data_IF_741143037321
#
_entry.id   IF_741143037321
#
_cell.length_a   1.000
_cell.length_b   1.000
_cell.length_c   1.000
_cell.angle_alpha   90.00
_cell.angle_beta   90.00
_cell.angle_gamma   90.00
#
_symmetry.space_group_name_H-M   'P 1'
#
loop_
_entity.id
_entity.type
_entity.pdbx_description
1 polymer ?
#
# COMPACT_ATOMS: atom_id res chain seq x y z
N UNK A 1 5.79 24.07 7.85
CA UNK A 1 6.55 24.17 6.43
C UNK A 1 6.18 22.29 5.67
N UNK A 2 5.94 21.53 6.01
CA UNK A 2 5.72 20.43 5.37
C UNK A 2 4.28 19.89 5.09
N UNK A 3 3.34 21.07 5.14
CA UNK A 3 2.15 20.44 4.93
C UNK A 3 1.44 19.72 3.70
N UNK A 4 1.92 20.46 2.62
CA UNK A 4 1.96 19.97 1.31
C UNK A 4 2.16 17.80 1.08
N UNK A 5 3.47 17.74 1.37
CA UNK A 5 4.33 16.47 1.60
C UNK A 5 3.21 15.86 2.69
N UNK A 6 2.64 16.33 3.61
CA UNK A 6 1.84 15.43 4.97
C UNK A 6 0.58 15.40 3.89
N UNK A 7 0.06 16.54 3.61
CA UNK A 7 -1.47 15.86 2.63
C UNK A 7 -1.12 14.65 1.69
N UNK A 8 0.12 15.12 0.60
CA UNK A 8 0.36 13.40 -0.05
C UNK A 8 0.47 12.44 0.58
N UNK A 9 1.18 12.10 1.81
CA UNK A 9 1.12 11.36 2.83
C UNK A 9 -0.24 10.61 3.56
N UNK A 10 -0.86 11.48 3.98
CA UNK A 10 -2.35 10.76 4.16
C UNK A 10 -3.25 10.28 2.56
N UNK A 11 -3.05 11.14 2.37
CA UNK A 11 -3.72 10.58 0.54
C UNK A 11 -3.49 8.82 0.26
N UNK A 12 -1.87 8.80 0.80
CA UNK A 12 -1.40 7.12 0.57
C UNK A 12 -1.36 6.11 1.60
N UNK A 13 -1.81 6.75 2.97
CA UNK A 13 -1.88 6.05 4.23
C UNK A 13 -3.55 5.77 4.15
N UNK A 14 -4.49 6.53 3.69
CA UNK A 14 -5.57 5.89 3.28
C UNK A 14 -6.12 4.97 1.54
N UNK A 15 -5.01 5.53 0.70
CA UNK A 15 -5.04 4.49 -0.53
C UNK A 15 -4.67 3.32 0.09
N UNK A 16 -3.69 3.06 1.04
CA UNK A 16 -2.79 1.62 1.55
C UNK A 16 -3.74 1.17 2.21
N UNK A 17 -4.82 1.39 3.05
CA UNK A 17 -5.62 0.94 4.05
C UNK A 17 -6.57 0.20 3.04
N UNK A 18 -7.12 1.03 2.54
CA UNK A 18 -8.19 0.29 1.03
C UNK A 18 -8.11 -0.55 0.47
N UNK A 19 -6.25 -1.16 0.23
CA UNK A 19 -5.98 -1.89 -1.22
C UNK A 19 -6.86 -3.04 -1.25
N UNK A 20 -7.14 -3.87 -0.37
CA UNK A 20 -7.86 -5.23 -0.27
C UNK A 20 -9.39 -4.46 -0.87
N UNK A 21 -9.99 -3.41 -0.58
CA UNK A 21 -11.09 -2.95 -1.08
C UNK A 21 -11.19 -2.07 -2.46
N UNK A 22 -10.14 -1.38 -2.94
CA UNK A 22 -10.17 -0.73 -4.04
C UNK A 22 -9.64 -1.63 -4.99
N UNK A 23 -8.73 -2.57 -4.96
CA UNK A 23 -8.38 -3.16 -5.05
C UNK A 23 -7.74 -3.39 -6.93
N UNK A 24 -7.43 -4.29 -7.20
CA UNK A 24 -6.94 -4.52 -8.56
C UNK A 24 -7.12 -5.70 -9.39
N UNK A 25 -6.98 -6.01 -10.74
CA UNK A 25 -6.98 -7.21 -11.59
C UNK A 25 -6.52 -7.81 -11.35
N UNK A 26 -6.45 -9.04 -10.70
CA UNK A 26 -5.65 -10.22 -10.39
C UNK A 26 -6.16 -11.34 -10.82
N UNK A 27 -5.91 -12.07 -11.74
CA UNK A 27 -6.12 -13.48 -11.99
C UNK A 27 -5.27 -14.78 -11.09
N UNK A 28 -6.51 -15.67 -11.35
CA UNK A 28 -6.28 -17.22 -9.92
C UNK A 28 -6.47 -18.63 -10.75
N UNK A 29 -5.75 -19.37 -10.52
CA UNK A 29 -5.54 -20.48 -11.08
C UNK A 29 -5.29 -20.72 -12.61
N UNK A 30 -5.47 -22.18 -13.08
CA UNK A 30 -5.90 -22.00 -14.46
C UNK A 30 -6.45 -21.38 -15.18
N UNK A 31 -7.13 -21.63 -14.93
CA UNK A 31 -8.41 -20.36 -15.87
C UNK A 31 -8.19 -19.10 -16.09
N UNK A 32 -7.35 -18.64 -15.05
CA UNK A 32 -7.37 -17.14 -14.73
C UNK A 32 -8.74 -16.70 -14.17
N UNK A 33 -9.20 -17.22 -13.45
CA UNK A 33 -10.38 -16.18 -13.07
C UNK A 33 -9.88 -14.89 -12.32
N UNK A 34 -10.14 -13.82 -12.81
CA UNK A 34 -10.27 -12.74 -12.42
C UNK A 34 -11.25 -12.00 -10.87
N UNK A 35 -10.59 -11.76 -9.86
CA UNK A 35 -11.26 -11.66 -8.77
C UNK A 35 -10.54 -10.16 -8.37
N UNK A 36 -10.81 -8.91 -8.28
CA UNK A 36 -10.28 -7.78 -8.22
C UNK A 36 -10.45 -7.75 -6.69
N UNK A 37 -11.13 -8.07 -5.91
CA UNK A 37 -11.42 -7.02 -4.41
C UNK A 37 -11.48 -8.76 -3.56
N UNK A 38 -11.11 -8.28 -2.04
CA UNK A 38 -11.29 -9.26 -0.98
C UNK A 38 -12.97 -9.62 -0.73
N UNK A 39 -14.08 -8.46 -1.28
CA UNK A 39 -15.05 -8.93 -1.03
C UNK A 39 -15.76 -9.68 -2.11
N UNK A 40 -14.89 -9.87 -3.49
CA UNK A 40 -15.29 -10.77 -4.70
C UNK A 40 -14.74 -12.16 -4.09
N UNK A 41 -13.22 -12.28 -3.60
CA UNK A 41 -13.19 -13.34 -3.31
C UNK A 41 -13.86 -13.78 -1.82
N UNK A 42 -14.27 -13.24 -1.04
CA UNK A 42 -15.18 -14.40 -0.28
C UNK A 42 -16.26 -14.41 -0.77
N UNK A 43 -17.10 -13.21 -1.65
CA UNK A 43 -18.07 -13.72 -2.55
C UNK A 43 -17.90 -15.47 -3.29
N UNK A 44 -16.79 -16.10 -3.67
CA UNK A 44 -16.73 -16.67 -4.85
C UNK A 44 -17.25 -18.10 -4.22
N UNK A 45 -17.80 -19.30 -4.72
CA UNK A 45 -18.65 -20.38 -4.46
C UNK A 45 -17.53 -21.27 -3.63
N UNK A 46 -17.83 -22.04 -2.66
CA UNK A 46 -17.13 -23.00 -1.58
C UNK A 46 -16.24 -23.86 -2.87
N UNK A 47 -17.41 -24.22 -3.58
CA UNK A 47 -16.38 -25.45 -4.51
C UNK A 47 -15.43 -25.24 -5.45
N UNK A 48 -15.56 -23.45 -5.81
CA UNK A 48 -14.53 -22.82 -6.72
C UNK A 48 -12.77 -23.37 -6.09
N UNK A 49 -12.05 -23.72 -7.26
CA UNK A 49 -10.90 -23.99 -6.81
C UNK A 49 -9.88 -22.79 -6.48
N UNK A 50 -10.37 -21.82 -6.89
CA UNK A 50 -9.51 -20.74 -6.43
C UNK A 50 -10.10 -19.67 -5.68
N UNK A 51 -11.00 -20.31 -4.85
CA UNK A 51 -11.69 -19.55 -3.62
C UNK A 51 -10.13 -19.25 -2.26
N UNK A 52 -9.54 -20.28 -1.91
CA UNK A 52 -8.75 -20.17 -1.12
C UNK A 52 -7.49 -19.28 -1.29
N UNK A 53 -6.96 -18.86 -2.26
CA UNK A 53 -5.93 -18.54 -2.97
C UNK A 53 -6.30 -16.67 -3.55
N UNK A 54 -7.18 -16.88 -3.38
CA UNK A 54 -7.73 -15.41 -3.89
C UNK A 54 -7.86 -14.75 -2.42
N UNK A 55 -8.54 -15.88 -1.49
CA UNK A 55 -8.70 -14.82 -0.21
C UNK A 55 -7.68 -14.78 0.78
N UNK A 56 -6.87 -15.57 0.33
CA UNK A 56 -5.40 -15.48 0.71
C UNK A 56 -4.25 -14.47 0.22
N UNK A 57 -4.97 -14.12 -1.19
CA UNK A 57 -4.02 -13.02 -1.31
C UNK A 57 -4.55 -11.46 -1.43
N UNK A 58 -6.08 -11.44 -1.20
CA UNK A 58 -6.60 -9.59 -0.55
C UNK A 58 -6.30 -10.38 0.57
N UNK A 59 -6.52 -10.73 1.52
CA UNK A 59 -5.91 -10.67 2.93
C UNK A 59 -4.43 -9.93 3.33
N UNK A 60 -3.78 -10.59 2.25
CA UNK A 60 -1.90 -10.24 2.66
C UNK A 60 -2.32 -8.87 2.32
N UNK A 61 -2.95 -8.14 0.69
CA UNK A 61 -2.79 -7.32 0.42
C UNK A 61 -3.71 -6.28 1.43
N UNK A 62 -4.43 -6.73 2.13
CA UNK A 62 -4.85 -6.33 3.46
C UNK A 62 -4.15 -5.37 4.83
N UNK A 63 -3.28 -6.78 4.98
CA UNK A 63 -2.31 -6.67 6.08
C UNK A 63 -1.09 -6.02 5.74
N UNK A 64 -0.54 -5.94 4.50
CA UNK A 64 0.39 -5.04 4.13
C UNK A 64 -0.13 -3.61 3.64
N UNK A 65 -1.26 -3.40 3.28
CA UNK A 65 -1.36 -2.04 3.13
C UNK A 65 -1.63 -1.35 4.52
N UNK A 66 -1.98 -2.38 5.40
CA UNK A 66 -2.46 -1.77 6.67
C UNK A 66 -0.85 -2.04 7.30
N UNK A 67 0.28 -2.15 7.44
CA UNK A 67 1.18 -2.25 8.00
C UNK A 67 2.16 -0.98 7.58
N UNK A 68 1.90 -0.62 6.08
CA UNK A 68 2.60 0.55 5.23
C UNK A 68 1.96 1.69 6.23
N UNK A 69 0.44 1.57 5.87
CA UNK A 69 -0.63 3.07 6.41
C UNK A 69 0.20 2.92 8.02
N UNK A 70 0.86 2.17 8.79
CA UNK A 70 1.17 2.71 10.06
C UNK A 70 2.31 2.85 10.19
N UNK A 71 3.01 2.50 9.03
CA UNK A 71 4.40 3.26 8.43
C UNK A 71 4.14 4.70 8.06
N UNK A 72 3.52 4.85 7.12
CA UNK A 72 2.97 6.49 6.78
C UNK A 72 2.73 7.32 7.92
N UNK A 73 1.85 6.90 9.18
CA UNK A 73 1.44 7.77 10.25
C UNK A 73 2.21 8.27 11.18
N UNK A 74 4.18 7.22 11.01
CA UNK A 74 4.89 7.94 11.85
C UNK A 74 5.80 8.21 10.66
N UNK A 75 5.44 8.49 9.87
CA UNK A 75 6.43 9.67 8.76
C UNK A 75 5.08 11.30 8.56
N UNK A 76 4.57 10.89 8.41
CA UNK A 76 3.55 12.47 9.13
C UNK A 76 3.99 12.75 10.60
N UNK A 77 4.09 12.29 11.46
CA UNK A 77 4.28 12.35 13.12
C UNK A 77 6.05 12.69 12.85
N UNK A 78 6.59 12.39 12.43
CA UNK A 78 8.19 12.98 11.85
C UNK A 78 8.18 14.22 11.10
N UNK A 79 7.31 14.57 9.93
CA UNK A 79 7.14 15.88 9.35
C UNK A 79 6.23 16.82 9.84
N UNK A 80 5.38 16.18 10.87
CA UNK A 80 4.74 17.75 12.23
C UNK A 80 5.76 17.84 12.98
N UNK A 81 7.12 16.83 13.49
CA UNK A 81 8.17 17.18 14.29
C UNK A 81 9.35 17.86 13.65
N UNK A 82 9.34 18.17 12.53
CA UNK A 82 10.63 18.64 11.63
C UNK A 82 11.44 17.29 11.57
N UNK A 83 11.38 16.68 11.72
CA UNK A 83 12.52 15.02 11.72
C UNK A 83 12.17 14.67 9.98
N UNK A 84 13.01 15.38 9.53
CA UNK A 84 13.19 14.96 8.15
C UNK A 84 13.95 13.54 7.84
N UNK A 85 14.75 12.97 8.71
CA UNK A 85 15.41 12.03 8.69
C UNK A 85 14.35 10.83 8.82
N UNK A 86 13.52 11.00 10.29
CA UNK A 86 12.69 9.68 10.29
C UNK A 86 11.50 9.59 9.40
N UNK A 87 11.34 11.04 8.89
CA UNK A 87 10.36 10.61 7.75
C UNK A 87 10.66 9.97 6.58
N UNK A 88 12.11 10.55 6.15
CA UNK A 88 12.62 9.82 4.97
C UNK A 88 12.68 8.01 5.31
N UNK A 89 12.81 7.74 6.72
CA UNK A 89 13.70 6.45 7.01
C UNK A 89 11.70 6.02 7.14
N UNK A 90 10.87 6.18 7.23
CA UNK A 90 9.72 5.88 7.43
C UNK A 90 9.30 5.57 5.64
N UNK A 91 9.18 6.67 5.49
CA UNK A 91 8.31 6.39 3.50
C UNK A 91 9.48 5.38 3.01
N UNK A 92 10.68 5.54 3.40
CA UNK A 92 11.86 4.16 2.82
C UNK A 92 10.99 2.65 3.30
N UNK A 93 10.73 2.31 4.51
CA UNK A 93 9.92 1.03 5.32
C UNK A 93 8.18 0.92 4.11
N UNK A 94 7.75 2.62 4.07
CA UNK A 94 6.58 2.07 3.46
C UNK A 94 6.50 1.30 1.77
N UNK A 95 7.43 2.21 1.21
CA UNK A 95 7.82 1.21 -0.09
C UNK A 95 8.44 0.09 0.23
N UNK A 96 9.47 -0.33 0.68
CA UNK A 96 9.81 -1.44 1.08
C UNK A 96 8.70 -2.76 1.33
N UNK A 97 7.62 -2.35 2.60
CA UNK A 97 6.32 -2.93 2.76
C UNK A 97 5.64 -3.38 1.38
N UNK A 98 5.29 -2.31 0.53
CA UNK A 98 4.57 -2.64 -0.30
C UNK A 98 5.32 -3.18 -1.87
N UNK A 99 6.28 -3.80 -1.86
CA UNK A 99 7.19 -4.63 -2.78
C UNK A 99 5.72 -5.44 -3.59
N UNK A 100 5.78 -6.28 -2.71
CA UNK A 100 4.90 -7.65 -3.01
C UNK A 100 3.93 -7.37 -3.86
N UNK A 101 3.36 -5.70 -3.93
CA UNK A 101 1.69 -5.56 -4.79
C UNK A 101 2.44 -4.00 -5.71
N UNK A 102 3.69 -3.79 -5.66
CA UNK A 102 4.16 -2.34 -6.65
C UNK A 102 3.91 -2.19 -7.94
N UNK A 103 4.07 -3.55 -7.99
CA UNK A 103 3.32 -3.65 -9.74
C UNK A 103 1.96 -3.40 -10.30
N UNK A 104 0.97 -3.03 -8.58
CA UNK A 104 -0.13 -3.12 -8.95
C UNK A 104 -0.72 -1.49 -7.81
N UNK A 105 -0.12 -1.18 -7.00
CA UNK A 105 -0.28 -0.87 -6.13
C UNK A 105 -0.15 0.99 -6.18
N UNK A 106 1.46 0.88 -6.55
CA UNK A 106 1.89 2.13 -6.95
C UNK A 106 1.81 3.49 -5.97
N UNK A 107 1.71 3.03 -4.61
CA UNK A 107 1.08 4.01 -3.85
C UNK A 107 2.09 4.89 -3.21
N UNK A 108 3.38 3.89 -2.80
CA UNK A 108 4.52 4.96 -1.61
C UNK A 108 5.81 4.94 -2.77
N UNK A 109 6.67 3.81 -3.31
CA UNK A 109 7.24 4.32 -4.32
C UNK A 109 7.71 5.32 -4.83
N UNK A 110 6.70 6.50 -5.41
CA UNK A 110 6.53 7.45 -6.14
C UNK A 110 6.86 8.59 -5.28
N UNK A 111 6.47 8.41 -4.05
CA UNK A 111 6.06 9.07 -2.84
C UNK A 111 7.59 9.52 -2.08
N UNK A 112 7.90 7.93 -1.89
CA UNK A 112 9.01 8.12 -1.09
C UNK A 112 10.23 8.67 -2.34
N UNK A 113 10.69 8.34 -3.99
CA UNK A 113 11.49 8.85 -4.44
C UNK A 113 10.67 10.62 -4.62
N UNK A 114 9.61 10.77 -5.00
CA UNK A 114 9.79 12.74 -4.92
C UNK A 114 10.55 13.38 -3.43
N UNK A 115 9.93 12.65 -2.06
CA UNK A 115 9.98 13.08 -0.92
C UNK A 115 11.88 12.93 -1.13
N UNK A 116 12.62 12.16 -1.33
CA UNK A 116 14.32 12.31 -1.67
C UNK A 116 14.30 13.40 -2.54
N UNK A 117 14.28 13.80 -3.62
CA UNK A 117 14.51 14.65 -4.99
C UNK A 117 13.99 16.08 -4.17
N UNK A 118 12.89 16.36 -3.54
CA UNK A 118 12.85 17.39 -2.95
C UNK A 118 13.95 17.39 -1.69
N UNK A 119 13.91 17.01 -0.73
CA UNK A 119 14.75 16.82 0.51
C UNK A 119 16.13 16.58 0.82
N UNK A 120 16.60 15.86 -0.01
CA UNK A 120 18.05 14.74 -0.11
C UNK A 120 19.03 15.37 -1.31
N UNK A 121 18.71 16.68 -1.97
CA UNK A 121 19.69 16.97 -2.88
C UNK A 121 20.58 18.22 -1.91
N UNK A 122 21.22 17.77 -1.04
CA UNK A 122 22.79 19.21 -0.57
C UNK A 122 23.73 18.08 -1.09
#
# INVERSE_FOLDING_TARGET
>A
MFQDVISEVRKAVDSSRHWAETGWQVSFGPRAITVCTLREAEALPRNSVVRLEAQNYWKQAQLTGNDAADWGEKAISALDAGDLKGASDALYFTQYIEKPFSDSSKTWLPLYESFVARFHRN
#
